data_IF_760759450728
#
_entry.id   IF_760759450728
#
_cell.length_a   1.000
_cell.length_b   1.000
_cell.length_c   1.000
_cell.angle_alpha   90.00
_cell.angle_beta   90.00
_cell.angle_gamma   90.00
#
_symmetry.space_group_name_H-M   'P 1'
#
loop_
_entity.id
_entity.type
_entity.pdbx_description
1 polymer ?
#
# COMPACT_ATOMS: atom_id res chain seq x y z
N UNK A 1 10.23 -27.52 -1.38
CA UNK A 1 10.69 -26.28 -0.73
C UNK A 1 10.33 -24.68 -1.72
N UNK A 2 10.02 -24.81 -2.49
CA UNK A 2 9.48 -23.37 -3.32
C UNK A 2 8.41 -22.98 -3.09
N UNK A 3 7.45 -23.91 -3.08
CA UNK A 3 5.91 -23.79 -3.37
C UNK A 3 5.59 -22.83 -2.01
N UNK A 4 6.32 -23.06 -1.00
CA UNK A 4 5.95 -22.55 0.75
C UNK A 4 6.44 -20.93 0.29
N UNK A 5 7.38 -20.78 -0.25
CA UNK A 5 7.93 -19.50 -0.24
C UNK A 5 6.91 -18.62 -1.39
N UNK A 6 6.56 -19.03 -2.12
CA UNK A 6 5.35 -18.59 -3.04
C UNK A 6 3.97 -18.01 -2.63
N UNK A 7 3.44 -19.10 -1.52
CA UNK A 7 2.79 -18.95 -0.72
C UNK A 7 2.64 -17.85 0.25
N UNK A 8 3.72 -17.77 0.72
CA UNK A 8 4.15 -16.68 2.05
C UNK A 8 4.31 -15.15 1.28
N UNK A 9 5.13 -15.70 -0.06
CA UNK A 9 5.14 -13.97 -0.66
C UNK A 9 3.60 -13.64 -1.08
N UNK A 10 2.52 -14.50 -1.99
CA UNK A 10 1.33 -14.42 -1.95
C UNK A 10 0.24 -14.07 -0.70
N UNK A 11 0.55 -14.36 0.12
CA UNK A 11 -0.24 -13.86 1.54
C UNK A 11 0.64 -12.45 1.90
N UNK A 12 1.84 -12.27 1.61
CA UNK A 12 2.24 -10.72 1.59
C UNK A 12 1.21 -9.38 1.03
N UNK A 13 1.71 -9.82 -0.54
CA UNK A 13 0.87 -9.25 -1.13
C UNK A 13 -0.70 -8.89 -0.98
N UNK A 14 -1.22 -10.13 -0.80
CA UNK A 14 -2.93 -9.64 -0.11
C UNK A 14 -3.13 -8.78 1.60
N UNK A 15 -2.12 -9.33 2.49
CA UNK A 15 -2.26 -8.04 3.58
C UNK A 15 -2.02 -7.13 2.94
N UNK A 16 -0.74 -6.65 1.91
CA UNK A 16 -0.18 -5.15 1.88
C UNK A 16 -1.53 -4.71 0.96
N UNK A 17 -2.29 -5.26 0.34
CA UNK A 17 -3.54 -4.84 -0.65
C UNK A 17 -4.58 -4.52 0.34
N UNK A 18 -4.82 -5.32 1.05
CA UNK A 18 -5.94 -4.94 2.19
C UNK A 18 -6.02 -4.02 3.22
N UNK A 19 -4.42 -3.68 3.44
CA UNK A 19 -4.05 -2.57 4.28
C UNK A 19 -4.40 -1.36 3.28
N UNK A 20 -3.79 -1.72 2.55
CA UNK A 20 -3.57 -0.18 1.30
C UNK A 20 -5.34 -0.11 1.10
N UNK A 21 -6.30 -0.99 0.43
CA UNK A 21 -7.65 -0.81 0.38
C UNK A 21 -8.34 -0.05 1.82
N UNK A 22 -7.80 -0.80 2.55
CA UNK A 22 -8.68 -0.71 4.30
C UNK A 22 -8.11 0.78 4.21
N UNK A 23 -6.93 1.73 4.18
CA UNK A 23 -7.03 3.15 4.33
C UNK A 23 -7.17 3.91 3.36
N UNK A 24 -7.78 3.88 2.37
CA UNK A 24 -8.58 4.66 1.33
C UNK A 24 -9.90 4.64 1.37
N UNK A 25 -10.32 3.22 2.08
CA UNK A 25 -11.61 3.64 2.44
C UNK A 25 -11.71 4.05 3.85
N UNK A 26 -10.69 3.78 4.32
CA UNK A 26 -10.98 4.89 6.20
C UNK A 26 -10.74 6.53 5.83
N UNK A 27 -10.18 6.67 4.66
CA UNK A 27 -10.00 7.98 3.88
C UNK A 27 -11.02 8.59 3.95
N UNK A 28 -11.51 8.01 2.96
CA UNK A 28 -12.96 8.26 2.32
C UNK A 28 -13.83 8.75 3.62
N UNK A 29 -14.38 7.85 4.60
CA UNK A 29 -15.19 8.04 5.21
C UNK A 29 -14.52 8.61 6.73
N UNK A 30 -13.71 9.25 6.30
CA UNK A 30 -12.23 10.31 7.60
C UNK A 30 -13.87 10.94 8.54
N UNK A 31 -14.69 11.75 7.56
CA UNK A 31 -15.99 12.42 8.43
C UNK A 31 -16.76 11.80 9.26
N UNK A 32 -17.47 10.68 8.76
CA UNK A 32 -18.25 10.04 9.40
C UNK A 32 -17.55 9.22 10.57
N UNK A 33 -16.38 8.32 10.25
CA UNK A 33 -15.65 7.64 11.36
C UNK A 33 -14.98 8.09 12.00
N UNK A 34 -14.03 9.55 11.91
CA UNK A 34 -13.37 10.09 12.67
C UNK A 34 -13.87 11.53 12.85
N UNK A 35 -15.00 12.33 12.59
CA UNK A 35 -14.88 13.55 12.69
C UNK A 35 -14.40 14.39 11.50
N UNK A 36 -13.45 13.99 10.78
CA UNK A 36 -12.24 14.78 10.72
C UNK A 36 -12.88 15.92 9.53
N UNK A 37 -13.37 17.03 9.66
CA UNK A 37 -14.05 17.92 8.97
C UNK A 37 -13.16 18.24 8.06
N UNK A 38 -13.12 18.21 6.59
CA UNK A 38 -12.44 19.03 5.47
C UNK A 38 -12.45 20.30 5.72
N UNK A 39 -10.88 20.91 5.52
CA UNK A 39 -10.74 22.37 5.32
C UNK A 39 -10.33 22.53 7.20
N UNK A 40 -10.56 21.86 7.91
CA UNK A 40 -9.62 22.30 9.23
C UNK A 40 -8.80 21.53 9.67
N UNK A 41 -7.73 22.25 9.33
CA UNK A 41 -6.14 21.88 9.25
C UNK A 41 -5.97 20.62 10.47
N UNK A 42 -6.25 21.07 11.79
CA UNK A 42 -5.58 20.19 12.77
C UNK A 42 -6.37 18.83 12.57
N UNK A 43 -7.32 18.59 12.52
CA UNK A 43 -7.91 17.21 12.04
C UNK A 43 -7.22 16.62 10.89
N UNK A 44 -7.53 17.63 9.83
CA UNK A 44 -6.65 16.87 8.66
C UNK A 44 -4.89 16.10 8.87
N UNK A 45 -4.15 16.93 9.59
CA UNK A 45 -3.13 16.72 9.65
C UNK A 45 -2.97 15.70 11.18
N UNK A 46 -3.56 15.62 11.88
CA UNK A 46 -3.60 14.66 12.82
C UNK A 46 -3.83 13.47 12.43
N UNK A 47 -4.92 13.04 11.35
CA UNK A 47 -6.03 12.33 10.93
C UNK A 47 -4.13 11.72 9.57
N UNK A 48 -3.95 12.48 9.45
CA UNK A 48 -2.61 12.26 8.13
C UNK A 48 -1.99 11.54 8.51
N UNK A 49 -1.02 12.27 9.94
CA UNK A 49 0.13 12.01 10.31
C UNK A 49 -0.03 10.29 10.94
N UNK A 50 -1.30 10.37 11.83
CA UNK A 50 -1.45 8.98 12.71
C UNK A 50 -1.68 8.01 12.13
N UNK A 51 -2.56 7.65 10.71
CA UNK A 51 -3.28 7.17 10.42
C UNK A 51 -2.88 6.63 8.28
N UNK A 52 -3.15 7.79 8.33
CA UNK A 52 -3.20 7.63 6.61
C UNK A 52 -1.88 7.49 5.91
N UNK A 53 -0.58 8.31 6.02
CA UNK A 53 0.69 8.01 6.20
C UNK A 53 1.27 6.69 6.68
N UNK A 54 0.99 6.72 7.87
CA UNK A 54 2.03 5.42 8.47
C UNK A 54 1.19 4.03 7.67
N UNK A 55 0.04 4.07 7.54
CA UNK A 55 -0.64 2.53 6.77
C UNK A 55 -0.07 2.77 5.54
N UNK A 56 -0.06 3.80 4.56
CA UNK A 56 0.35 3.33 3.33
C UNK A 56 1.59 3.39 3.24
N UNK A 57 2.84 3.60 4.03
CA UNK A 57 4.28 3.78 4.05
C UNK A 57 4.17 2.03 4.46
N UNK A 58 3.22 1.46 5.43
CA UNK A 58 3.28 -0.13 5.63
C UNK A 58 2.91 -0.67 4.51
N UNK A 59 1.85 -0.72 3.68
CA UNK A 59 1.51 -1.05 2.67
C UNK A 59 2.83 -0.92 1.56
N UNK A 60 3.50 0.22 1.40
CA UNK A 60 4.71 0.12 0.37
C UNK A 60 5.58 -0.50 0.94
N UNK A 61 6.31 -0.62 1.77
CA UNK A 61 7.33 -1.23 2.46
C UNK A 61 6.94 -3.04 2.59
N UNK A 62 5.65 -3.66 2.47
CA UNK A 62 5.43 -4.80 1.84
C UNK A 62 5.07 -5.01 0.85
N UNK A 63 4.66 -3.86 0.30
CA UNK A 63 5.09 -4.17 -1.65
C UNK A 63 6.04 -4.36 -2.07
N UNK A 64 7.42 -3.77 -1.18
CA UNK A 64 8.91 -3.47 -1.64
C UNK A 64 9.23 -5.51 -1.31
N UNK A 65 9.03 -5.92 -0.13
CA UNK A 65 9.00 -7.03 0.87
C UNK A 65 8.97 -8.22 -0.08
N UNK A 66 8.04 -7.88 -0.98
CA UNK A 66 7.04 -9.01 -1.98
C UNK A 66 8.28 -8.57 -3.10
N UNK A 67 8.92 -7.57 -4.04
CA UNK A 67 9.46 -7.36 -5.06
C UNK A 67 11.05 -7.87 -4.15
N UNK A 68 11.32 -8.08 -3.03
CA UNK A 68 12.99 -8.52 -2.83
C UNK A 68 12.67 -10.09 -2.60
N UNK A 69 11.45 -10.30 -2.43
CA UNK A 69 11.36 -11.66 -2.46
C UNK A 69 10.95 -12.62 -3.75
N UNK A 70 11.32 -11.84 -4.85
CA UNK A 70 10.60 -12.14 -6.13
C UNK A 70 12.12 -12.05 -7.09
N UNK A 71 12.65 -11.26 -7.11
CA UNK A 71 13.97 -10.81 -7.68
C UNK A 71 14.51 -12.10 -7.62
N UNK A 72 15.47 -12.92 -6.75
CA UNK A 72 16.04 -13.82 -6.36
C UNK A 72 15.62 -14.92 -7.91
N UNK A 73 14.82 -15.22 -8.13
CA UNK A 73 13.84 -16.61 -8.61
C UNK A 73 13.10 -15.31 -9.91
N UNK A 74 13.27 -14.47 -10.66
CA UNK A 74 11.98 -14.05 -11.54
C UNK A 74 11.74 -14.47 -12.53
N UNK A 75 10.80 -15.70 -12.10
CA UNK A 75 9.64 -16.18 -13.22
C UNK A 75 8.74 -15.41 -12.97
N UNK A 76 8.57 -15.27 -13.72
CA UNK A 76 7.03 -14.31 -14.45
C UNK A 76 5.94 -14.78 -13.98
N UNK A 77 5.64 -15.75 -14.64
CA UNK A 77 4.40 -16.91 -14.90
C UNK A 77 4.10 -17.20 -13.32
N UNK A 78 5.37 -17.43 -12.60
CA UNK A 78 5.08 -18.07 -11.21
C UNK A 78 4.43 -16.80 -10.48
N UNK A 79 4.91 -16.01 -10.31
CA UNK A 79 4.90 -14.32 -9.62
C UNK A 79 3.59 -13.44 -10.22
N UNK A 80 3.44 -13.59 -11.40
CA UNK A 80 2.40 -12.85 -12.03
C UNK A 80 1.41 -12.35 -10.76
N UNK A 81 0.58 -12.96 -10.56
CA UNK A 81 -0.36 -13.10 -9.36
C UNK A 81 0.14 -11.78 -8.34
N UNK A 82 1.01 -12.40 -7.48
CA UNK A 82 1.61 -11.29 -6.44
C UNK A 82 2.34 -9.96 -7.17
N UNK A 83 3.23 -9.93 -7.89
CA UNK A 83 3.13 -8.71 -8.77
C UNK A 83 1.89 -7.82 -8.95
N UNK A 84 0.74 -8.51 -9.77
CA UNK A 84 -0.45 -7.95 -10.17
C UNK A 84 -1.39 -7.25 -9.23
N UNK A 85 -0.66 -7.96 -7.81
CA UNK A 85 -1.65 -7.53 -6.38
C UNK A 85 -0.88 -6.30 -5.94
N UNK A 86 0.29 -6.40 -5.97
CA UNK A 86 1.17 -5.23 -5.67
C UNK A 86 1.08 -3.74 -6.31
N UNK A 87 1.16 -3.75 -8.13
CA UNK A 87 1.76 -3.18 -9.14
C UNK A 87 0.67 -1.79 -8.62
N UNK A 88 -0.74 -1.45 -8.12
CA UNK A 88 -1.48 -0.50 -8.20
C UNK A 88 -0.83 -0.09 -6.90
N UNK A 89 -0.78 -0.54 -5.66
CA UNK A 89 -0.23 0.41 -4.63
C UNK A 89 1.15 1.24 -5.36
N UNK A 90 2.33 0.72 -5.66
CA UNK A 90 3.22 0.89 -6.39
C UNK A 90 3.50 2.24 -7.21
N UNK A 91 2.24 1.78 -8.38
CA UNK A 91 1.69 2.78 -8.93
C UNK A 91 1.20 3.85 -8.61
N UNK A 92 0.35 4.01 -7.55
CA UNK A 92 -0.03 5.11 -6.56
C UNK A 92 0.80 6.20 -5.82
N UNK A 93 2.23 5.27 -5.61
CA UNK A 93 2.61 5.80 -4.67
C UNK A 93 3.68 7.21 -5.94
N UNK A 94 4.09 5.98 -7.03
CA UNK A 94 4.77 6.94 -7.84
C UNK A 94 4.00 8.18 -8.09
N UNK A 95 2.85 8.41 -8.46
CA UNK A 95 2.41 9.02 -9.03
C UNK A 95 1.69 10.22 -7.69
N UNK A 96 2.18 9.50 -6.24
CA UNK A 96 1.96 10.42 -5.33
C UNK A 96 3.34 11.76 -5.17
N UNK A 97 4.87 10.71 -5.15
CA UNK A 97 5.66 11.57 -5.67
C UNK A 97 5.97 12.22 -6.74
N UNK A 98 5.14 12.06 -8.10
CA UNK A 98 5.45 12.63 -8.85
C UNK A 98 4.56 14.35 -8.26
N UNK A 99 3.80 14.06 -7.89
CA UNK A 99 2.80 15.28 -7.72
C UNK A 99 3.93 15.94 -6.86
N UNK A 100 4.42 15.42 -5.69
CA UNK A 100 4.92 16.03 -4.22
C UNK A 100 6.23 17.10 -5.34
N UNK A 101 6.92 16.47 -5.79
CA UNK A 101 8.34 16.97 -6.91
C UNK A 101 8.28 17.57 -7.48
N UNK A 102 7.31 17.16 -8.66
CA UNK A 102 7.49 18.24 -10.07
C UNK A 102 6.22 19.41 -10.03
N UNK A 103 5.24 19.11 -9.55
CA UNK A 103 4.33 20.43 -8.94
C UNK A 103 3.78 20.58 -7.21
#
# INVERSE_FOLDING_TARGET
MHDKYLNKTLIISVISLIIFIGVQILNFFRQELFGVVPGYAPHNFSFNLLIYIPANIISLVLSIVVIKKIYPDFRIKKNLLAILIISPIILLWIYTMYIIFVF
#
